data_IF_863343747848
#
_entry.id   IF_863343747848
#
_cell.length_a   1.000
_cell.length_b   1.000
_cell.length_c   1.000
_cell.angle_alpha   90.00
_cell.angle_beta   90.00
_cell.angle_gamma   90.00
#
_symmetry.space_group_name_H-M   'P 1'
#
loop_
_entity.id
_entity.type
_entity.pdbx_description
1 polymer ?
#
# COMPACT_ATOMS: atom_id res chain seq x y z
N UNK A 1 -14.11 6.62 -29.19
CA UNK A 1 -14.62 6.53 -28.26
C UNK A 1 -13.29 6.31 -27.04
N UNK A 2 -13.15 7.42 -26.25
CA UNK A 2 -12.44 7.27 -25.23
C UNK A 2 -12.47 6.63 -23.79
N UNK A 3 -11.90 5.18 -24.16
CA UNK A 3 -11.82 4.44 -22.95
C UNK A 3 -11.68 5.01 -21.55
N UNK A 4 -12.71 5.47 -20.76
CA UNK A 4 -11.99 5.66 -19.22
C UNK A 4 -10.52 5.00 -18.85
N UNK A 5 -9.40 5.61 -19.02
CA UNK A 5 -8.37 4.98 -18.68
C UNK A 5 -8.05 5.23 -17.20
N UNK A 6 -8.75 4.26 -16.51
CA UNK A 6 -8.49 4.33 -14.62
C UNK A 6 -7.72 4.26 -14.53
N UNK A 7 -7.24 5.35 -14.15
CA UNK A 7 -5.78 5.61 -13.45
C UNK A 7 -5.88 4.91 -12.07
N UNK A 8 -4.55 3.81 -12.31
CA UNK A 8 -4.54 3.00 -11.18
C UNK A 8 -3.36 4.10 -9.74
N UNK A 9 -3.60 4.26 -8.75
CA UNK A 9 -2.87 5.00 -8.00
C UNK A 9 -1.46 4.71 -8.09
N UNK A 10 -0.24 5.65 -7.56
CA UNK A 10 0.90 5.47 -7.50
C UNK A 10 1.05 5.25 -6.01
N UNK A 11 1.32 3.69 -5.96
CA UNK A 11 1.72 3.18 -4.70
C UNK A 11 2.91 4.09 -3.77
N UNK A 12 3.67 4.73 -4.62
CA UNK A 12 4.97 5.43 -3.76
C UNK A 12 4.40 6.87 -3.06
N UNK A 13 3.28 7.21 -3.32
CA UNK A 13 2.80 8.48 -3.16
C UNK A 13 2.12 7.98 -1.47
N UNK A 14 1.75 6.77 -1.12
CA UNK A 14 1.36 6.57 0.29
C UNK A 14 2.31 6.30 1.52
N UNK A 15 1.93 6.55 2.10
CA UNK A 15 2.39 6.30 3.76
C UNK A 15 1.62 5.42 4.55
N UNK A 16 0.79 4.82 3.76
CA UNK A 16 -0.72 4.15 4.68
C UNK A 16 -1.11 2.89 3.26
N UNK A 17 0.21 1.60 3.21
CA UNK A 17 -0.84 0.46 2.67
C UNK A 17 -2.73 0.40 2.54
N UNK A 18 -2.84 0.58 3.77
CA UNK A 18 -4.73 0.02 3.59
C UNK A 18 -5.58 1.29 2.53
N UNK A 19 -4.71 2.94 2.78
CA UNK A 19 -5.23 3.90 1.93
C UNK A 19 -4.65 3.63 0.62
N UNK A 20 -3.46 3.19 0.59
CA UNK A 20 -3.48 3.04 -0.99
C UNK A 20 -4.69 1.32 -1.57
N UNK A 21 -4.67 0.78 -0.65
CA UNK A 21 -5.57 -0.66 -1.15
C UNK A 21 -7.09 -0.17 -1.25
N UNK A 22 -7.28 0.70 -0.66
CA UNK A 22 -8.64 1.36 -0.51
C UNK A 22 -8.77 2.05 -2.23
N UNK A 23 -7.68 2.82 -2.34
CA UNK A 23 -7.77 4.23 -3.91
C UNK A 23 -7.67 3.12 -4.84
N UNK A 24 -6.93 1.86 -4.83
CA UNK A 24 -6.87 0.64 -5.75
C UNK A 24 -7.80 0.34 -6.04
N UNK A 25 -8.82 -0.24 -5.11
CA UNK A 25 -10.22 -0.96 -5.19
C UNK A 25 -11.46 0.00 -5.87
N UNK A 26 -11.20 1.31 -5.61
CA UNK A 26 -12.20 2.52 -6.05
C UNK A 26 -11.75 2.59 -7.51
N UNK A 27 -10.62 3.03 -7.71
CA UNK A 27 -10.53 2.85 -9.13
C UNK A 27 -10.80 1.67 -9.91
N UNK A 28 -9.99 0.60 -9.40
CA UNK A 28 -10.71 -0.32 -10.27
C UNK A 28 -12.63 -1.20 -10.91
N UNK A 29 -13.18 -0.29 -9.43
CA UNK A 29 -14.59 -0.36 -9.56
C UNK A 29 -14.80 0.06 -10.33
N UNK A 30 -14.57 1.61 -10.16
CA UNK A 30 -15.22 2.66 -11.62
C UNK A 30 -14.81 2.20 -12.67
N UNK A 31 -13.78 1.99 -12.76
CA UNK A 31 -13.17 1.59 -14.61
C UNK A 31 -14.11 -0.02 -14.56
N UNK A 32 -14.46 -0.67 -13.82
CA UNK A 32 -15.17 -2.00 -14.30
C UNK A 32 -16.35 -2.19 -12.90
N UNK A 33 -17.75 -1.31 -13.43
CA UNK A 33 -18.81 -2.07 -12.38
C UNK A 33 -18.60 -3.80 -11.53
N UNK A 34 -18.69 -4.75 -12.49
CA UNK A 34 -18.48 -5.84 -11.93
C UNK A 34 -17.38 -6.43 -10.88
N UNK A 35 -15.69 -5.72 -10.69
CA UNK A 35 -15.17 -5.55 -9.96
C UNK A 35 -15.56 -5.31 -8.61
N UNK A 36 -15.25 -6.22 -7.26
CA UNK A 36 -15.49 -6.74 -6.69
C UNK A 36 -14.60 -6.93 -5.13
N UNK A 37 -14.71 -6.99 -3.86
CA UNK A 37 -14.11 -7.70 -3.32
C UNK A 37 -13.62 -9.25 -3.37
N UNK A 38 -14.65 -9.69 -4.09
CA UNK A 38 -14.60 -11.65 -4.54
C UNK A 38 -13.60 -11.43 -5.47
N UNK A 39 -13.88 -10.59 -6.60
CA UNK A 39 -12.96 -10.51 -7.57
C UNK A 39 -11.48 -10.67 -7.33
N UNK A 40 -11.00 -9.57 -6.61
CA UNK A 40 -9.52 -9.99 -6.13
C UNK A 40 -9.04 -10.55 -4.94
N UNK A 41 -9.66 -10.74 -4.12
CA UNK A 41 -9.96 -12.28 -3.34
C UNK A 41 -9.69 -13.09 -4.47
N UNK A 42 -9.99 -13.76 -5.55
CA UNK A 42 -9.89 -14.82 -6.23
C UNK A 42 -8.76 -14.34 -7.60
N UNK A 43 -8.16 -13.02 -7.90
CA UNK A 43 -7.06 -13.27 -8.28
C UNK A 43 -6.22 -12.44 -7.72
N UNK A 44 -6.46 -12.86 -6.15
CA UNK A 44 -4.97 -12.96 -4.96
C UNK A 44 -4.91 -14.34 -4.44
N UNK A 45 -5.65 -15.30 -5.02
CA UNK A 45 -5.46 -16.65 -4.38
C UNK A 45 -6.02 -16.77 -2.92
N UNK A 46 -7.16 -15.71 -2.12
CA UNK A 46 -7.43 -15.46 -0.76
C UNK A 46 -8.67 -16.82 -0.42
N UNK A 47 -8.70 -17.07 0.50
CA UNK A 47 -9.28 -18.38 1.28
C UNK A 47 -10.84 -17.39 1.52
N UNK A 48 -10.70 -15.82 2.09
CA UNK A 48 -11.91 -15.47 2.03
C UNK A 48 -12.09 -13.98 1.03
N UNK A 49 -13.47 -14.31 0.46
CA UNK A 49 -13.98 -13.37 -0.30
C UNK A 49 -13.80 -11.85 0.21
N UNK A 50 -14.02 -11.59 1.45
CA UNK A 50 -13.82 -9.81 2.34
C UNK A 50 -12.47 -9.67 2.79
N UNK A 51 -11.51 -10.64 2.04
CA UNK A 51 -10.30 -10.44 2.81
C UNK A 51 -9.69 -8.88 2.69
N UNK A 52 -9.79 -8.50 1.16
CA UNK A 52 -9.28 -7.24 1.15
C UNK A 52 -10.16 -6.26 1.99
N UNK A 53 -11.78 -6.32 2.06
CA UNK A 53 -12.31 -5.60 2.51
C UNK A 53 -12.15 -5.33 4.27
N UNK A 54 -11.50 -6.35 4.97
CA UNK A 54 -11.20 -6.76 6.17
C UNK A 54 -10.18 -6.14 6.53
N UNK A 55 -8.86 -5.98 5.53
CA UNK A 55 -7.44 -5.44 5.31
C UNK A 55 -7.74 -3.53 4.97
N UNK A 56 -8.93 -3.39 4.51
CA UNK A 56 -8.98 -2.02 4.25
C UNK A 56 -9.64 -1.28 5.41
N UNK A 57 -11.28 -2.01 6.20
CA UNK A 57 -11.37 -1.35 7.21
C UNK A 57 -10.31 -1.99 8.34
N UNK A 58 -9.01 -2.20 8.27
CA UNK A 58 -8.71 -2.29 9.56
C UNK A 58 -8.51 -3.21 10.44
N UNK A 59 -9.31 -4.56 10.27
CA UNK A 59 -9.48 -5.65 11.44
C UNK A 59 -8.74 -7.07 11.06
N UNK A 60 -7.83 -6.82 9.78
CA UNK A 60 -6.95 -7.45 9.51
C UNK A 60 -5.29 -7.15 9.01
N UNK A 61 -4.27 -7.69 9.09
CA UNK A 61 -2.92 -7.25 9.03
C UNK A 61 -2.90 -8.40 7.83
N UNK A 62 -1.99 -7.45 6.98
CA UNK A 62 -0.87 -8.70 5.90
C UNK A 62 -0.37 -9.30 6.52
N UNK A 63 -0.16 -10.92 5.94
CA UNK A 63 0.35 -11.54 6.49
C UNK A 63 1.72 -11.68 5.31
N UNK A 64 3.30 -12.15 5.76
CA UNK A 64 3.70 -12.75 4.82
C UNK A 64 3.28 -13.87 3.60
N UNK A 65 2.12 -14.58 4.32
CA UNK A 65 1.56 -15.74 3.53
C UNK A 65 0.41 -15.05 2.64
N UNK A 66 0.14 -13.90 2.74
CA UNK A 66 -0.82 -13.15 2.23
C UNK A 66 -0.53 -12.18 1.08
N UNK A 67 1.24 -11.48 1.68
CA UNK A 67 1.60 -10.08 0.67
C UNK A 67 1.73 -10.92 -0.96
N UNK A 68 2.72 -12.40 -1.01
CA UNK A 68 2.64 -12.45 -2.17
C UNK A 68 1.19 -12.49 -3.56
N UNK A 69 -0.03 -13.20 -2.66
CA UNK A 69 -1.24 -13.01 -3.40
C UNK A 69 -1.37 -11.31 -3.52
N UNK A 70 -1.74 -10.21 -3.11
CA UNK A 70 -1.60 -9.19 -3.12
C UNK A 70 -0.76 -8.60 -4.35
N UNK A 71 0.53 -8.95 -4.06
CA UNK A 71 1.34 -8.07 -5.49
C UNK A 71 0.90 -8.98 -6.52
N UNK A 72 0.18 -9.79 -6.72
CA UNK A 72 0.10 -10.71 -8.12
C UNK A 72 -1.16 -9.96 -8.41
N UNK A 73 -2.22 -9.60 -7.54
CA UNK A 73 -3.79 -9.01 -7.68
C UNK A 73 -3.63 -7.62 -7.81
N UNK A 74 -2.62 -6.72 -7.59
CA UNK A 74 -2.32 -5.30 -7.73
C UNK A 74 -1.95 -4.94 -9.01
N UNK A 75 -1.26 -5.96 -9.10
CA UNK A 75 -0.03 -6.18 -11.10
C UNK A 75 0.85 -5.12 -10.74
N UNK A 76 1.39 -5.18 -9.68
CA UNK A 76 2.61 -3.62 -9.23
C UNK A 76 4.02 -4.61 -10.09
N UNK A 77 4.67 -3.57 -10.63
CA UNK A 77 6.06 -3.32 -11.44
C UNK A 77 6.88 -4.42 -10.17
N UNK A 78 7.96 -4.44 -10.53
CA UNK A 78 9.17 -5.13 -9.26
C UNK A 78 9.62 -3.90 -7.93
N UNK A 79 10.08 -2.79 -8.60
CA UNK A 79 10.08 -1.63 -8.00
C UNK A 79 8.89 -1.46 -6.92
N UNK A 80 7.84 -0.94 -7.62
CA UNK A 80 6.28 -1.04 -6.53
C UNK A 80 6.04 -2.21 -5.99
N UNK A 81 6.36 -3.52 -5.95
CA UNK A 81 6.36 -4.71 -5.18
C UNK A 81 7.06 -4.51 -3.75
N UNK A 82 8.10 -4.10 -4.38
CA UNK A 82 9.25 -3.90 -3.27
C UNK A 82 9.09 -2.41 -2.07
N UNK A 83 8.63 -1.23 -2.69
CA UNK A 83 7.70 -0.53 -2.27
C UNK A 83 6.90 -0.82 -1.32
N UNK A 84 5.63 -1.60 -1.52
CA UNK A 84 4.47 -1.97 -1.13
C UNK A 84 4.91 -3.23 0.09
N UNK A 85 5.85 -3.87 -0.01
CA UNK A 85 6.10 -4.94 0.79
C UNK A 85 6.64 -3.91 2.33
N UNK A 86 7.78 -2.81 2.03
CA UNK A 86 8.36 -2.20 2.83
C UNK A 86 7.31 -1.37 3.60
N UNK A 87 6.38 -0.79 2.98
CA UNK A 87 5.43 0.23 3.15
C UNK A 87 4.20 -1.26 4.38
N UNK A 88 3.94 -1.94 3.55
CA UNK A 88 3.16 -3.14 4.95
C UNK A 88 3.87 -3.40 6.44
N UNK A 89 5.70 -3.47 5.80
CA UNK A 89 6.53 -3.58 7.02
C UNK A 89 6.08 -2.75 8.03
N UNK A 90 6.78 -1.51 7.64
CA UNK A 90 6.25 0.29 7.88
C UNK A 90 5.24 0.30 8.93
N UNK A 91 4.10 -0.08 8.16
CA UNK A 91 2.94 0.13 9.04
C UNK A 91 2.39 -0.74 10.24
N UNK A 92 3.20 -2.28 10.31
CA UNK A 92 2.72 -3.45 11.17
C UNK A 92 4.01 -3.10 11.89
N UNK A 93 5.10 -2.16 11.60
CA UNK A 93 6.21 -2.75 13.26
C UNK A 93 6.19 -1.84 14.19
N UNK A 94 5.91 -2.99 15.43
CA UNK A 94 5.96 -1.93 17.11
C UNK A 94 7.27 -1.73 17.30
N UNK A 95 8.43 -2.01 16.90
CA UNK A 95 9.90 -1.73 17.27
C UNK A 95 9.90 -0.28 16.55
N UNK A 96 10.58 1.05 17.06
CA UNK A 96 10.71 2.10 16.97
C UNK A 96 12.20 2.25 15.84
N UNK A 97 13.27 1.59 16.25
CA UNK A 97 14.04 1.52 15.21
C UNK A 97 14.36 0.75 13.94
N UNK A 98 13.45 -0.26 14.28
CA UNK A 98 12.86 -0.89 12.61
C UNK A 98 12.03 -0.27 11.92
N UNK A 99 11.08 0.34 12.91
CA UNK A 99 10.07 1.90 11.80
C UNK A 99 10.98 2.57 11.13
N UNK A 100 11.73 3.20 11.86
CA UNK A 100 13.06 4.50 11.58
C UNK A 100 13.34 3.45 10.09
N UNK A 101 14.19 2.63 10.23
CA UNK A 101 14.87 2.01 8.86
C UNK A 101 13.74 1.81 7.83
N UNK A 102 12.69 1.44 8.33
CA UNK A 102 11.79 0.90 6.90
C UNK A 102 11.51 2.01 6.60
N UNK A 103 11.51 3.46 7.23
CA UNK A 103 10.85 4.80 6.78
C UNK A 103 11.66 5.57 5.42
N UNK A 104 12.86 5.21 6.05
CA UNK A 104 14.42 5.75 5.25
C UNK A 104 14.63 4.80 3.67
N UNK A 105 14.52 3.32 3.92
CA UNK A 105 14.05 2.67 2.63
C UNK A 105 12.75 3.60 2.02
N UNK A 106 11.74 3.90 2.43
CA UNK A 106 10.25 4.15 1.80
C UNK A 106 11.14 5.53 0.85
N UNK A 107 11.61 6.80 1.88
CA UNK A 107 12.15 7.63 1.33
C UNK A 107 12.77 7.80 0.24
N UNK A 108 13.95 6.80 0.37
CA UNK A 108 14.95 5.98 -0.68
C UNK A 108 14.41 6.10 -1.78
N UNK A 109 13.27 4.90 -2.34
CA UNK A 109 12.61 4.84 -3.03
C UNK A 109 12.21 5.58 -4.14
N UNK A 110 11.08 6.60 -3.14
CA UNK A 110 10.46 7.38 -3.47
C UNK A 110 11.68 8.28 -4.41
N UNK A 111 12.98 9.03 -4.01
CA UNK A 111 14.26 9.72 -4.24
C UNK A 111 14.18 9.16 -5.30
N UNK A 112 14.84 8.23 -5.66
CA UNK A 112 15.25 7.18 -7.05
C UNK A 112 13.77 7.70 -8.22
N UNK A 113 13.06 8.27 -8.02
CA UNK A 113 11.76 8.44 -9.26
C UNK A 113 11.11 9.93 -9.22
N UNK A 114 12.41 10.72 -8.49
CA UNK A 114 12.35 12.29 -8.42
C UNK A 114 11.45 12.84 -7.98
N UNK A 115 10.37 11.92 -7.08
CA UNK A 115 9.76 12.45 -6.18
C UNK A 115 10.52 13.47 -4.59
N UNK A 116 10.36 14.38 -4.82
CA UNK A 116 10.85 15.24 -3.52
C UNK A 116 10.74 14.94 -2.56
N UNK A 117 10.91 15.23 -1.19
CA UNK A 117 11.11 14.63 -0.24
C UNK A 117 10.38 16.26 0.68
N UNK A 118 8.88 16.11 0.38
CA UNK A 118 8.50 17.35 1.33
C UNK A 118 8.18 16.75 2.41
N UNK A 119 8.10 15.47 2.81
CA UNK A 119 8.08 14.56 3.87
C UNK A 119 8.93 14.77 5.43
N UNK A 120 10.22 15.14 4.63
CA UNK A 120 11.69 15.17 5.38
C UNK A 120 11.11 15.73 6.99
N UNK A 121 10.22 17.17 6.93
CA UNK A 121 9.87 17.49 7.81
C UNK A 121 8.72 17.29 8.78
N UNK A 122 8.25 16.07 7.96
CA UNK A 122 6.80 15.74 8.68
C UNK A 122 7.24 14.50 9.76
N UNK A 123 8.41 13.58 9.31
CA UNK A 123 9.35 12.35 10.04
C UNK A 123 10.19 13.40 11.28
N UNK A 124 10.83 14.16 11.59
CA UNK A 124 10.99 14.81 12.60
C UNK A 124 10.15 15.16 13.34
N UNK A 125 8.98 15.37 12.77
CA UNK A 125 7.92 15.64 13.88
C UNK A 125 7.02 14.84 14.64
N UNK A 126 6.87 13.77 13.95
CA UNK A 126 6.70 12.07 14.05
C UNK A 126 7.53 11.55 15.27
N UNK A 127 8.45 11.66 14.85
CA UNK A 127 9.78 11.21 15.71
C UNK A 127 9.53 12.14 17.43
N UNK A 128 9.47 13.73 17.17
CA UNK A 128 9.70 14.21 18.28
C UNK A 128 8.54 14.60 19.11
N UNK A 129 7.49 13.87 18.48
CA UNK A 129 6.00 14.20 19.80
C UNK A 129 5.93 13.35 20.88
N UNK A 130 6.40 12.34 20.51
CA UNK A 130 6.26 11.32 21.85
C UNK A 130 7.31 11.46 23.05
N UNK A 131 7.76 13.04 23.15
CA UNK A 131 8.20 13.58 24.48
C UNK A 131 8.04 14.56 24.92
N UNK A 132 6.44 13.86 25.15
CA UNK A 132 5.65 14.95 25.08
C UNK A 132 4.49 14.12 25.97
#
# INVERSE_FOLDING_TARGET
MYSKETLVPDITRYYDYRQYLSDFYHAKKNGNPDYSYRVFARMASLGSPSHLKMVIDGQRNLSHRTIPGYLRALGLSKSDREYFETLVQFNQASDMERRQSLFERLLTSRQKRGLTPLEKYQYEFLSNWQHV
#
